data_IF_513953352041
#
_entry.id   IF_513953352041
#
_cell.length_a   1.000
_cell.length_b   1.000
_cell.length_c   1.000
_cell.angle_alpha   90.00
_cell.angle_beta   90.00
_cell.angle_gamma   90.00
#
_symmetry.space_group_name_H-M   'P 1'
#
loop_
_entity.id
_entity.type
_entity.pdbx_description
1 polymer ?
#
# COMPACT_ATOMS: atom_id res chain seq x y z
N UNK A 1 30.97 1.43 23.14
CA UNK A 1 30.60 2.77 22.11
C UNK A 1 31.87 3.26 21.50
N UNK A 2 32.35 2.70 20.60
CA UNK A 2 32.77 3.01 19.51
C UNK A 2 32.29 3.96 18.13
N UNK A 3 33.13 4.19 17.26
CA UNK A 3 31.64 4.52 16.23
C UNK A 3 31.22 3.67 15.42
N UNK A 4 31.38 2.30 15.22
CA UNK A 4 30.65 1.37 14.89
C UNK A 4 29.29 1.13 15.41
N UNK A 5 29.50 0.79 17.06
CA UNK A 5 28.50 0.76 17.93
C UNK A 5 27.24 1.70 17.59
N UNK A 6 27.39 3.10 17.39
CA UNK A 6 26.77 4.56 17.12
C UNK A 6 26.46 4.42 15.72
N UNK A 7 26.96 4.03 14.88
CA UNK A 7 26.71 3.59 13.13
C UNK A 7 25.13 2.72 13.01
N UNK A 8 25.40 1.88 14.17
CA UNK A 8 24.44 0.58 14.25
C UNK A 8 23.40 0.96 14.56
N UNK A 9 23.62 1.65 15.79
CA UNK A 9 21.83 2.04 16.22
C UNK A 9 21.17 3.49 15.64
N UNK A 10 21.70 4.14 14.79
CA UNK A 10 21.23 4.80 13.60
C UNK A 10 20.33 3.96 12.68
N UNK A 11 21.11 2.32 12.18
CA UNK A 11 20.77 1.90 11.54
C UNK A 11 19.67 1.77 11.65
N UNK A 12 19.74 1.16 13.05
CA UNK A 12 18.32 0.59 13.50
C UNK A 12 17.28 1.19 13.92
N UNK A 13 17.45 2.59 14.28
CA UNK A 13 16.95 3.51 14.47
C UNK A 13 15.46 3.80 13.06
N UNK A 14 16.77 3.91 11.99
CA UNK A 14 16.11 4.39 10.86
C UNK A 14 15.20 2.91 10.47
N UNK A 15 15.72 2.18 10.02
CA UNK A 15 14.91 0.87 9.63
C UNK A 15 13.61 0.55 10.69
N UNK A 16 13.74 0.91 11.70
CA UNK A 16 12.43 1.07 12.59
C UNK A 16 11.29 2.10 12.12
N UNK A 17 11.60 2.99 11.46
CA UNK A 17 11.14 4.23 10.82
C UNK A 17 10.36 4.25 9.82
N UNK A 18 11.32 3.19 9.06
CA UNK A 18 11.22 3.14 7.49
C UNK A 18 10.01 2.03 7.41
N UNK A 19 9.66 0.97 8.32
CA UNK A 19 9.12 0.01 8.87
C UNK A 19 7.63 0.42 8.99
N UNK A 20 7.35 1.26 10.30
CA UNK A 20 6.61 1.99 10.49
C UNK A 20 5.90 3.20 9.34
N UNK A 21 6.47 3.57 8.50
CA UNK A 21 5.74 4.42 7.64
C UNK A 21 5.80 3.57 6.23
N UNK A 22 5.91 2.69 6.49
CA UNK A 22 5.45 1.54 5.09
C UNK A 22 3.82 0.64 6.13
N UNK A 23 4.26 0.45 7.11
CA UNK A 23 2.44 -0.23 7.94
C UNK A 23 1.27 0.84 7.78
N UNK A 24 1.67 2.19 8.08
CA UNK A 24 0.99 3.26 8.13
C UNK A 24 0.00 3.48 6.64
N UNK A 25 1.46 3.56 5.31
CA UNK A 25 0.61 3.43 4.42
C UNK A 25 -0.29 2.20 3.83
N UNK A 26 0.41 0.69 4.45
CA UNK A 26 -0.30 0.01 4.12
C UNK A 26 -1.99 -0.19 4.68
N UNK A 27 -2.11 0.76 5.91
CA UNK A 27 -3.71 0.69 6.51
C UNK A 27 -4.30 1.89 5.89
N UNK A 28 -3.85 2.73 5.18
CA UNK A 28 -4.64 3.65 4.43
C UNK A 28 -5.14 2.96 3.04
N UNK A 29 -4.75 1.99 2.71
CA UNK A 29 -4.75 1.39 1.52
C UNK A 29 -6.39 1.08 1.34
N UNK A 30 -7.32 1.43 0.60
CA UNK A 30 -8.55 0.85 0.41
C UNK A 30 -8.40 -0.30 0.77
N UNK A 31 -9.31 -1.15 0.97
CA UNK A 31 -9.97 -2.85 0.74
C UNK A 31 -10.57 -2.91 0.03
N UNK A 32 -10.34 -4.39 -1.01
CA UNK A 32 -11.26 -4.18 -2.37
C UNK A 32 -12.22 -5.23 -1.79
N UNK A 33 -13.24 -5.23 -2.71
CA UNK A 33 -14.21 -6.28 -2.11
C UNK A 33 -13.86 -7.41 -3.32
N UNK A 34 -14.75 -8.71 -3.17
CA UNK A 34 -14.72 -9.46 -4.81
C UNK A 34 -16.21 -9.18 -5.17
N UNK A 35 -15.98 -8.89 -6.46
CA UNK A 35 -17.76 -9.09 -7.71
C UNK A 35 -17.18 -8.39 -8.97
N UNK A 36 -18.45 -7.93 -9.25
CA UNK A 36 -18.39 -7.38 -10.83
C UNK A 36 -18.02 -5.91 -10.60
N UNK A 37 -16.83 -5.51 -11.43
CA UNK A 37 -16.71 -4.36 -12.14
C UNK A 37 -17.93 -3.19 -12.56
N UNK A 38 -18.50 -2.02 -11.90
CA UNK A 38 -19.30 -1.05 -12.11
C UNK A 38 -18.74 -0.63 -13.86
N UNK A 39 -17.82 -0.81 -13.83
CA UNK A 39 -17.59 0.10 -15.42
C UNK A 39 -17.42 -0.89 -16.90
N UNK A 40 -16.81 -2.02 -16.85
CA UNK A 40 -16.65 -2.75 -17.65
C UNK A 40 -17.16 -4.32 -17.33
N UNK A 41 -18.17 -4.65 -16.49
CA UNK A 41 -18.86 -5.75 -16.07
C UNK A 41 -17.99 -6.99 -15.99
N UNK A 42 -16.79 -6.46 -15.62
CA UNK A 42 -15.80 -8.05 -15.56
C UNK A 42 -15.30 -8.43 -13.69
N UNK A 43 -15.67 -9.65 -13.49
CA UNK A 43 -15.89 -10.11 -11.78
C UNK A 43 -13.83 -9.55 -11.98
N UNK A 44 -13.65 -9.58 -10.52
CA UNK A 44 -12.06 -8.95 -10.41
C UNK A 44 -12.54 -9.63 -8.56
N UNK A 45 -11.00 -10.08 -8.08
CA UNK A 45 -11.02 -10.52 -6.72
C UNK A 45 -10.93 -9.23 -5.82
N UNK A 46 -10.66 -8.26 -6.50
CA UNK A 46 -10.39 -7.32 -5.52
C UNK A 46 -10.81 -5.67 -6.34
N UNK A 47 -11.89 -5.46 -6.30
CA UNK A 47 -12.83 -3.71 -6.37
C UNK A 47 -12.49 -2.90 -5.12
N UNK A 48 -11.87 -1.77 -5.96
CA UNK A 48 -12.23 -0.82 -5.12
C UNK A 48 -12.95 0.27 -5.48
N UNK A 49 -14.27 0.70 -4.59
CA UNK A 49 -15.31 1.93 -4.89
C UNK A 49 -16.16 1.10 -5.97
N UNK A 50 -16.26 -0.16 -6.13
CA UNK A 50 -17.12 -0.97 -7.48
C UNK A 50 -16.14 -0.85 -8.62
N UNK A 51 -14.98 -0.84 -8.48
CA UNK A 51 -13.94 -0.29 -9.79
C UNK A 51 -12.87 -1.63 -9.59
N UNK A 52 -12.31 -2.24 -10.74
CA UNK A 52 -11.18 -2.72 -11.26
C UNK A 52 -10.33 -2.11 -11.28
N UNK A 53 -9.06 -2.71 -10.84
CA UNK A 53 -7.60 -1.78 -10.98
C UNK A 53 -7.61 -1.65 -12.34
N UNK A 54 -7.91 -2.09 -13.51
CA UNK A 54 -7.60 -1.89 -15.04
C UNK A 54 -8.30 -0.49 -15.18
N UNK A 55 -9.66 -0.66 -14.79
CA UNK A 55 -10.86 0.46 -15.44
C UNK A 55 -10.36 1.90 -14.48
N UNK A 56 -9.51 1.53 -13.07
CA UNK A 56 -9.34 2.45 -12.38
C UNK A 56 -8.34 3.40 -12.50
N UNK A 57 -7.32 2.63 -13.03
CA UNK A 57 -5.55 3.26 -14.27
C UNK A 57 -6.00 3.77 -15.26
N UNK A 58 -7.09 3.05 -16.26
CA UNK A 58 -7.76 3.72 -17.25
C UNK A 58 -8.06 5.04 -16.78
N UNK A 59 -9.13 4.82 -15.86
CA UNK A 59 -10.11 6.29 -16.07
C UNK A 59 -9.13 7.25 -15.37
N UNK A 60 -8.33 7.29 -14.41
CA UNK A 60 -7.16 8.07 -13.03
C UNK A 60 -8.26 7.87 -12.31
N UNK A 61 -8.94 7.43 -11.84
CA UNK A 61 -9.86 7.24 -10.61
C UNK A 61 -8.80 7.06 -9.11
N UNK A 62 -8.14 8.22 -8.71
CA UNK A 62 -7.56 7.84 -7.09
C UNK A 62 -8.40 7.85 -6.20
#
# INVERSE_FOLDING_TARGET
MDDADKADGLIAAREKEALAAAQRAVADMPQGVPGECELCGEESPRLVRGVCARCRDKHKLK
#
